data_IF_845789986768
#
_entry.id   IF_845789986768
#
_cell.length_a   1.000
_cell.length_b   1.000
_cell.length_c   1.000
_cell.angle_alpha   90.00
_cell.angle_beta   90.00
_cell.angle_gamma   90.00
#
_symmetry.space_group_name_H-M   'P 1'
#
loop_
_entity.id
_entity.type
_entity.pdbx_description
1 polymer ?
#
# COMPACT_ATOMS: atom_id res chain seq x y z
N UNK A 1 21.28 8.32 17.97
CA UNK A 1 20.05 7.07 18.04
C UNK A 1 18.83 8.00 16.80
N UNK A 2 18.87 7.29 15.85
CA UNK A 2 17.45 7.21 14.89
C UNK A 2 16.28 7.40 15.80
N UNK A 3 15.70 8.45 15.68
CA UNK A 3 13.97 8.17 16.43
C UNK A 3 13.31 7.72 15.85
N UNK A 4 12.86 6.64 16.63
CA UNK A 4 11.91 5.56 16.11
C UNK A 4 10.51 6.32 15.72
N UNK A 5 10.42 6.41 14.25
CA UNK A 5 9.33 7.25 13.90
C UNK A 5 8.95 6.56 12.80
N UNK A 6 7.46 6.48 12.74
CA UNK A 6 6.70 5.34 12.01
C UNK A 6 6.75 6.34 10.30
N UNK A 7 7.01 5.81 9.26
CA UNK A 7 6.84 6.63 8.32
C UNK A 7 6.48 6.13 7.24
N UNK A 8 5.72 6.60 6.21
CA UNK A 8 5.36 6.11 4.98
C UNK A 8 6.22 6.75 4.41
N UNK A 9 6.95 6.55 2.90
CA UNK A 9 7.37 6.54 1.94
C UNK A 9 6.65 5.78 0.74
N UNK A 10 6.00 7.24 -0.11
CA UNK A 10 5.10 6.68 -1.48
C UNK A 10 6.32 6.04 -2.64
N UNK A 11 6.47 4.82 -2.59
CA UNK A 11 7.04 4.65 -4.07
C UNK A 11 6.13 5.17 -5.24
N UNK A 12 5.16 4.40 -5.46
CA UNK A 12 4.07 4.81 -6.53
C UNK A 12 2.71 4.77 -6.06
N UNK A 13 1.73 5.63 -6.81
CA UNK A 13 0.53 5.86 -6.64
C UNK A 13 -0.51 6.14 -7.55
N UNK A 14 -0.25 5.24 -9.04
CA UNK A 14 -0.67 5.78 -10.05
C UNK A 14 -1.47 4.18 -10.12
N UNK A 15 -2.76 4.62 -10.98
CA UNK A 15 -3.74 3.51 -11.25
C UNK A 15 -4.44 3.58 -12.57
N UNK A 16 -4.79 2.71 -13.60
CA UNK A 16 -4.59 0.66 -13.34
C UNK A 16 -3.09 0.65 -13.72
N UNK A 17 -1.99 1.80 -14.12
CA UNK A 17 -0.93 1.80 -15.06
C UNK A 17 0.11 2.71 -14.39
N UNK A 18 1.03 2.46 -14.26
CA UNK A 18 1.89 3.84 -14.62
C UNK A 18 2.23 4.79 -15.23
N UNK A 19 2.30 5.92 -15.07
CA UNK A 19 2.84 7.21 -15.80
C UNK A 19 4.42 6.97 -15.68
N UNK A 20 4.49 8.07 -16.56
CA UNK A 20 6.20 8.27 -16.82
C UNK A 20 7.38 8.39 -15.10
N UNK A 21 6.46 9.54 -14.20
CA UNK A 21 6.94 10.12 -12.72
C UNK A 21 6.48 9.57 -12.07
N UNK A 22 4.67 8.36 -12.08
CA UNK A 22 4.42 8.36 -10.91
C UNK A 22 4.23 6.17 -11.37
N UNK A 23 5.29 5.52 -10.70
CA UNK A 23 4.52 4.06 -10.46
C UNK A 23 3.19 3.61 -10.09
N UNK A 24 2.98 2.49 -10.01
CA UNK A 24 1.84 2.16 -9.83
C UNK A 24 1.57 1.44 -8.33
N UNK A 25 0.68 1.82 -7.22
CA UNK A 25 0.79 1.29 -5.89
C UNK A 25 1.43 0.58 -5.11
N UNK A 26 2.52 1.37 -4.50
CA UNK A 26 3.62 0.69 -3.49
C UNK A 26 3.93 1.89 -2.33
N UNK A 27 4.38 0.97 -1.39
CA UNK A 27 4.73 2.05 -0.52
C UNK A 27 5.92 0.96 0.45
N UNK A 28 6.84 2.20 1.58
CA UNK A 28 7.73 1.92 2.18
C UNK A 28 7.47 2.55 3.19
N UNK A 29 6.65 1.44 4.04
CA UNK A 29 6.51 1.43 5.87
C UNK A 29 7.44 0.87 7.02
N UNK A 30 7.84 2.35 7.26
CA UNK A 30 9.20 1.98 8.44
C UNK A 30 9.40 2.46 9.62
N UNK A 31 9.46 1.98 11.24
CA UNK A 31 10.15 2.61 12.55
C UNK A 31 11.12 2.80 12.88
N UNK A 32 12.56 2.95 11.84
CA UNK A 32 13.59 3.16 12.12
C UNK A 32 14.43 1.62 11.83
N UNK A 33 14.18 0.53 12.33
CA UNK A 33 14.33 -0.85 12.43
C UNK A 33 13.89 -1.68 11.58
N UNK A 34 12.62 -1.18 11.20
CA UNK A 34 11.94 -2.48 10.76
C UNK A 34 11.17 -1.77 9.19
N UNK A 35 11.25 -2.24 7.92
CA UNK A 35 11.19 -2.49 6.63
C UNK A 35 10.04 -3.34 6.31
N UNK A 36 8.77 -2.83 5.57
CA UNK A 36 7.56 -3.52 4.90
C UNK A 36 7.36 -2.65 3.83
N UNK A 37 7.43 -3.43 2.58
CA UNK A 37 6.97 -3.03 1.54
C UNK A 37 5.50 -3.19 1.44
N UNK A 38 4.42 -2.65 1.38
CA UNK A 38 3.35 -2.47 1.32
C UNK A 38 2.89 -2.21 -0.51
N UNK A 39 2.20 -3.60 -0.90
CA UNK A 39 2.43 -3.31 -2.20
C UNK A 39 3.10 -3.38 -3.36
N UNK A 40 3.26 -4.21 -4.40
CA UNK A 40 4.47 -4.48 -5.60
C UNK A 40 4.02 -3.87 -6.67
N UNK A 41 3.02 -2.98 -7.05
CA UNK A 41 2.87 -2.61 -8.36
C UNK A 41 3.79 -2.16 -9.33
N UNK A 42 3.62 -2.11 -10.47
CA UNK A 42 4.80 -1.96 -11.56
C UNK A 42 5.21 -0.83 -11.25
N UNK A 43 6.34 -0.77 -11.51
CA UNK A 43 7.81 0.03 -11.55
C UNK A 43 8.26 0.35 -9.80
N UNK A 44 7.55 0.17 -8.80
CA UNK A 44 7.87 0.58 -7.45
C UNK A 44 9.03 -0.26 -6.78
N UNK A 45 9.30 -1.85 -7.82
CA UNK A 45 10.61 -2.32 -6.92
C UNK A 45 12.14 -1.15 -7.41
N UNK A 46 12.07 -0.28 -8.67
CA UNK A 46 12.77 0.48 -9.01
C UNK A 46 13.08 1.65 -7.98
N UNK A 47 12.27 1.86 -7.46
CA UNK A 47 11.86 3.23 -6.20
C UNK A 47 12.45 2.68 -5.44
N UNK A 48 11.52 1.40 -4.85
CA UNK A 48 12.14 0.93 -3.52
C UNK A 48 13.69 0.58 -3.18
N UNK A 49 14.72 0.74 -4.04
CA UNK A 49 16.24 0.41 -3.87
C UNK A 49 16.38 1.67 -3.99
N UNK A 50 15.87 3.12 -4.06
CA UNK A 50 16.66 4.53 -3.73
C UNK A 50 16.66 3.89 -2.19
N UNK A 51 15.90 3.36 -1.80
CA UNK A 51 15.47 3.59 0.02
C UNK A 51 15.89 2.21 0.99
N UNK A 52 16.07 1.16 -0.06
CA UNK A 52 15.91 -0.28 0.91
C UNK A 52 16.55 -1.16 -0.18
N UNK A 53 17.73 -2.18 0.07
CA UNK A 53 17.66 -3.20 -0.94
C UNK A 53 16.76 -4.59 -0.55
N UNK A 54 16.44 -5.04 -2.03
CA UNK A 54 15.32 -5.96 -1.59
C UNK A 54 15.59 -6.94 -0.26
N UNK A 55 16.79 -7.53 -0.23
CA UNK A 55 17.25 -8.71 1.14
C UNK A 55 17.52 -7.86 2.41
N UNK A 56 17.03 -6.68 2.47
CA UNK A 56 16.89 -5.74 4.00
C UNK A 56 15.93 -5.00 4.35
N UNK A 57 14.70 -6.13 3.23
CA UNK A 57 13.47 -5.84 3.56
C UNK A 57 12.75 -6.99 4.89
N UNK A 58 12.25 -6.56 6.06
CA UNK A 58 11.76 -7.57 6.74
C UNK A 58 10.36 -8.12 6.30
N UNK A 59 9.51 -7.30 5.32
CA UNK A 59 8.03 -8.22 5.31
C UNK A 59 8.14 -7.60 3.84
N UNK A 60 7.45 -8.01 2.94
CA UNK A 60 6.48 -7.80 1.65
C UNK A 60 4.89 -8.18 2.35
N UNK A 61 3.78 -6.84 2.47
CA UNK A 61 2.37 -7.15 2.28
C UNK A 61 1.50 -6.76 1.06
N UNK A 62 0.61 -7.73 0.50
CA UNK A 62 0.06 -7.25 -0.56
C UNK A 62 -1.39 -7.21 -0.22
N UNK A 63 -1.91 -6.41 -0.80
CA UNK A 63 -3.25 -5.87 -0.36
C UNK A 63 -4.65 -6.67 -1.19
N UNK A 64 -3.95 -7.07 -2.78
CA UNK A 64 -4.36 -8.02 -3.26
C UNK A 64 -4.18 -7.97 -5.01
N UNK A 65 -4.58 -8.55 -5.78
CA UNK A 65 -3.68 -9.67 -6.76
C UNK A 65 -4.09 -8.77 -8.22
N UNK A 66 -4.45 -7.47 -8.11
CA UNK A 66 -4.53 -6.77 -9.37
C UNK A 66 -2.79 -6.44 -9.69
N UNK A 67 -2.41 -6.58 -10.67
CA UNK A 67 -1.28 -6.25 -11.55
C UNK A 67 -0.75 -4.93 -11.23
N UNK A 68 -1.46 -3.48 -10.92
CA UNK A 68 -0.47 -2.40 -10.62
C UNK A 68 -0.48 -2.61 -8.56
N UNK A 69 -1.22 -3.58 -8.14
CA UNK A 69 -0.53 -4.05 -6.71
C UNK A 69 0.68 -4.93 -6.58
N UNK A 70 0.56 -5.89 -7.83
CA UNK A 70 1.46 -6.98 -7.56
C UNK A 70 2.63 -7.66 -8.54
N UNK A 71 2.41 -6.73 -9.43
CA UNK A 71 3.36 -7.42 -10.80
C UNK A 71 4.46 -7.18 -10.64
N UNK A 72 5.24 -6.14 -9.55
CA UNK A 72 6.98 -6.24 -9.24
C UNK A 72 7.32 -7.50 -8.57
N UNK A 73 6.50 -7.94 -7.62
CA UNK A 73 6.73 -9.83 -7.31
C UNK A 73 7.66 -9.79 -7.93
N UNK A 74 7.18 -10.55 -9.60
CA UNK A 74 7.53 -11.12 -10.69
C UNK A 74 9.07 -10.84 -10.86
N UNK A 75 9.44 -9.32 -10.53
CA UNK A 75 10.52 -8.83 -10.82
C UNK A 75 11.49 -8.88 -10.05
N UNK A 76 11.12 -8.78 -8.41
CA UNK A 76 11.42 -9.06 -7.52
C UNK A 76 11.95 -11.12 -7.42
N UNK A 77 11.16 -11.77 -7.49
CA UNK A 77 11.42 -12.85 -7.54
C UNK A 77 12.67 -13.11 -8.91
N UNK A 78 12.75 -12.76 -10.12
CA UNK A 78 13.52 -12.66 -10.84
C UNK A 78 15.21 -12.26 -10.33
N UNK A 79 14.77 -11.15 -9.54
CA UNK A 79 16.48 -10.77 -9.23
C UNK A 79 17.15 -11.46 -7.95
N UNK A 80 16.01 -12.18 -7.16
CA UNK A 80 16.41 -13.57 -6.13
C UNK A 80 17.24 -14.69 -6.94
N UNK A 81 16.29 -14.82 -8.08
CA UNK A 81 16.30 -16.26 -8.72
C UNK A 81 17.63 -16.07 -9.62
N UNK A 82 17.81 -15.15 -10.68
CA UNK A 82 18.51 -14.69 -11.66
C UNK A 82 19.65 -14.05 -11.83
N UNK A 83 19.32 -12.67 -10.65
CA UNK A 83 20.61 -12.23 -10.56
C UNK A 83 21.53 -12.22 -9.24
N UNK A 84 22.21 -10.83 -8.82
CA UNK A 84 22.68 -10.71 -7.18
C UNK A 84 22.08 -10.76 -6.09
N UNK A 85 20.80 -10.35 -6.24
CA UNK A 85 20.35 -10.90 -4.37
C UNK A 85 20.27 -12.25 -3.78
N UNK A 86 21.16 -12.03 -2.82
CA UNK A 86 21.22 -13.32 -1.89
C UNK A 86 20.54 -13.04 -0.50
N UNK A 87 19.99 -13.79 -0.78
CA UNK A 87 18.73 -13.88 0.52
C UNK A 87 19.43 -15.08 1.45
N UNK A 88 19.30 -14.32 2.66
CA UNK A 88 19.76 -15.66 3.72
C UNK A 88 18.67 -17.09 4.11
N UNK A 89 17.18 -16.07 4.08
CA UNK A 89 15.82 -16.83 4.12
C UNK A 89 15.19 -15.76 3.03
N UNK A 90 14.04 -16.94 2.91
CA UNK A 90 12.70 -16.15 2.10
C UNK A 90 12.44 -15.25 2.44
N UNK A 91 11.72 -13.78 1.98
CA UNK A 91 11.32 -12.64 2.13
C UNK A 91 9.95 -12.65 2.77
N UNK A 92 9.18 -13.03 4.00
CA UNK A 92 7.96 -12.75 4.88
C UNK A 92 6.89 -12.39 3.72
N UNK A 93 6.26 -13.04 3.34
CA UNK A 93 5.32 -11.87 2.38
C UNK A 93 3.63 -12.78 2.45
N UNK A 94 3.09 -11.60 2.84
CA UNK A 94 1.62 -11.61 3.76
C UNK A 94 0.83 -11.20 2.37
N UNK A 95 0.02 -11.97 1.79
CA UNK A 95 -0.82 -11.90 0.34
C UNK A 95 -2.33 -12.32 0.47
N UNK A 96 -3.52 -12.18 -0.20
CA UNK A 96 -4.76 -12.96 -0.32
C UNK A 96 -4.33 -14.49 -0.52
N UNK A 97 -5.43 -15.14 -0.84
CA UNK A 97 -5.43 -16.35 -0.57
C UNK A 97 -4.77 -16.51 -2.06
N UNK A 98 -4.30 -17.77 -1.91
CA UNK A 98 -3.90 -18.47 -3.70
C UNK A 98 -2.74 -17.54 -3.76
N UNK A 99 -1.99 -16.98 -3.36
CA UNK A 99 -0.79 -15.74 -4.09
C UNK A 99 0.24 -16.58 -4.61
N UNK A 100 0.58 -17.04 -3.63
CA UNK A 100 1.90 -18.35 -4.05
C UNK A 100 1.84 -18.73 -5.24
N UNK A 101 0.72 -19.82 -5.65
CA UNK A 101 0.33 -20.65 -6.73
C UNK A 101 -0.25 -19.56 -7.93
N UNK A 102 -0.62 -18.52 -7.43
CA UNK A 102 -0.68 -17.42 -8.59
C UNK A 102 0.39 -16.83 -9.38
N UNK A 103 1.39 -16.50 -8.60
CA UNK A 103 2.96 -15.48 -8.49
C UNK A 103 3.39 -17.10 -9.46
N UNK A 104 3.45 -17.82 -8.62
CA UNK A 104 4.25 -19.65 -9.77
C UNK A 104 3.89 -20.08 -11.08
N UNK A 105 2.44 -20.03 -11.30
CA UNK A 105 2.16 -20.07 -12.51
C UNK A 105 2.43 -19.11 -13.79
N UNK A 106 2.34 -17.72 -13.37
CA UNK A 106 2.43 -16.75 -14.11
C UNK A 106 4.20 -16.38 -15.07
N UNK A 107 4.66 -16.83 -14.50
CA UNK A 107 6.00 -16.88 -15.22
C UNK A 107 6.50 -18.47 -16.05
N UNK A 108 5.49 -19.30 -15.70
CA UNK A 108 5.32 -20.04 -17.13
C UNK A 108 4.55 -20.18 -17.57
N UNK A 109 4.99 -20.36 -19.52
CA UNK A 109 3.93 -20.93 -20.42
C UNK A 109 3.80 -22.57 -20.07
N UNK A 110 3.78 -22.99 -19.17
CA UNK A 110 3.67 -24.19 -19.34
C UNK A 110 2.84 -23.98 -17.73
N UNK A 111 2.57 -25.73 -17.65
CA UNK A 111 1.87 -26.09 -16.50
C UNK A 111 2.68 -26.40 -15.17
N UNK A 112 4.08 -26.11 -15.10
CA UNK A 112 5.29 -26.15 -14.08
C UNK A 112 5.37 -24.73 -13.74
N UNK A 113 5.04 -25.43 -12.32
CA UNK A 113 5.00 -24.33 -11.05
C UNK A 113 6.42 -24.07 -10.90
N UNK A 114 6.67 -22.61 -10.91
CA UNK A 114 7.77 -21.88 -10.38
C UNK A 114 8.08 -22.38 -8.91
N UNK A 115 9.62 -22.41 -8.56
CA UNK A 115 9.93 -22.33 -7.16
C UNK A 115 9.76 -21.22 -6.16
N UNK A 116 8.48 -20.37 -6.37
CA UNK A 116 8.59 -18.93 -5.91
C UNK A 116 9.19 -18.80 -4.52
N UNK A 117 9.13 -20.19 -3.36
CA UNK A 117 9.05 -20.32 -2.24
C UNK A 117 10.87 -19.77 -1.87
N UNK A 118 11.43 -20.02 -3.07
CA UNK A 118 12.99 -19.88 -2.54
C UNK A 118 13.57 -18.13 -2.66
N UNK A 119 12.06 -17.53 -2.76
CA UNK A 119 12.48 -15.96 -2.85
C UNK A 119 11.28 -15.53 -1.43
N UNK A 120 10.01 -16.46 -1.49
CA UNK A 120 9.43 -15.55 -0.52
C UNK A 120 8.74 -16.47 0.46
N UNK A 121 8.66 -16.35 2.19
CA UNK A 121 7.65 -17.02 2.42
C UNK A 121 6.37 -16.55 2.84
N UNK A 122 5.61 -17.53 1.53
CA UNK A 122 4.28 -16.72 1.61
C UNK A 122 3.23 -17.47 3.29
N UNK A 123 2.80 -16.27 3.45
CA UNK A 123 1.30 -16.13 4.71
C UNK A 123 -0.02 -15.93 3.83
N UNK A 124 -0.82 -16.53 3.97
CA UNK A 124 -2.22 -16.24 3.33
C UNK A 124 -2.71 -15.31 4.30
N UNK A 125 -3.16 -13.83 4.02
CA UNK A 125 -4.34 -12.65 5.05
C UNK A 125 -5.65 -13.68 5.27
N UNK A 126 -6.27 -13.40 5.93
CA UNK A 126 -7.47 -13.72 6.41
C UNK A 126 -8.12 -12.48 7.35
N UNK A 127 -9.66 -12.40 7.54
CA UNK A 127 -10.09 -11.06 8.25
C UNK A 127 -9.61 -11.47 9.42
N UNK A 128 -9.21 -10.19 10.20
CA UNK A 128 -8.85 -10.08 11.45
C UNK A 128 -7.16 -10.71 11.94
N UNK A 129 -6.69 -10.95 10.53
CA UNK A 129 -5.18 -11.31 10.43
C UNK A 129 -4.12 -10.85 11.01
N UNK A 130 -3.62 -10.76 11.93
CA UNK A 130 -2.66 -9.91 12.89
C UNK A 130 -1.42 -10.32 12.73
N UNK A 131 -0.32 -10.27 12.69
CA UNK A 131 1.27 -10.39 12.39
C UNK A 131 1.90 -9.21 13.41
N UNK A 132 3.36 -9.76 13.85
CA UNK A 132 4.13 -8.91 14.48
C UNK A 132 5.55 -8.85 13.49
N UNK A 133 6.34 -7.69 12.75
CA UNK A 133 7.29 -8.19 11.90
C UNK A 133 8.33 -6.67 12.43
N UNK A 134 8.97 -7.21 13.17
CA UNK A 134 10.35 -6.33 13.88
C UNK A 134 9.43 -5.65 14.84
N UNK A 135 9.67 -3.89 14.89
CA UNK A 135 8.88 -3.18 15.65
C UNK A 135 7.34 -3.14 15.54
N UNK A 136 6.99 -3.79 13.73
CA UNK A 136 5.47 -3.33 13.68
C UNK A 136 4.68 -4.14 13.84
N UNK A 137 3.33 -3.96 14.00
CA UNK A 137 2.06 -5.16 14.24
C UNK A 137 1.21 -4.47 13.21
N UNK A 138 0.86 -5.46 11.97
CA UNK A 138 0.20 -5.48 10.75
C UNK A 138 -1.22 -6.43 11.56
N UNK A 139 -2.64 -5.38 10.69
CA UNK A 139 -4.02 -6.19 11.73
C UNK A 139 -4.47 -5.86 9.63
N UNK A 140 -4.93 -6.72 9.65
CA UNK A 140 -5.46 -6.98 8.22
C UNK A 140 -6.89 -7.25 7.97
N UNK A 141 -7.92 -6.44 7.80
CA UNK A 141 -9.12 -6.61 7.47
C UNK A 141 -9.83 -6.70 5.71
N UNK A 142 -10.33 -7.76 5.41
CA UNK A 142 -11.18 -8.06 4.36
C UNK A 142 -12.17 -6.68 4.14
N UNK A 143 -11.76 -6.30 3.03
CA UNK A 143 -12.74 -4.99 2.23
C UNK A 143 -13.49 -5.62 0.84
N UNK A 144 -13.92 -4.63 0.62
CA UNK A 144 -14.94 -4.57 -0.87
C UNK A 144 -14.52 -4.46 -1.83
N UNK A 145 -14.05 -5.16 -2.32
CA UNK A 145 -13.69 -5.30 -3.99
C UNK A 145 -13.52 -6.56 -4.83
N UNK A 146 -13.92 -6.73 -6.32
CA UNK A 146 -14.20 -7.39 -6.37
C UNK A 146 -13.22 -8.75 -6.77
N UNK A 147 -12.57 -9.12 -6.24
CA UNK A 147 -11.72 -10.23 -5.65
C UNK A 147 -11.63 -10.33 -4.08
N UNK A 148 -10.95 -10.75 -3.22
CA UNK A 148 -10.27 -11.05 -2.32
C UNK A 148 -9.32 -10.14 -1.55
N UNK A 149 -9.40 -8.92 -1.29
CA UNK A 149 -8.61 -7.68 -0.84
C UNK A 149 -8.92 -7.39 0.45
N UNK A 150 -7.86 -6.70 0.81
CA UNK A 150 -7.25 -6.26 2.65
C UNK A 150 -7.21 -5.00 2.44
N UNK A 151 -7.32 -4.19 3.39
CA UNK A 151 -6.61 -3.24 4.17
C UNK A 151 -5.79 -3.75 5.37
N UNK A 152 -4.74 -2.62 5.59
CA UNK A 152 -3.86 -3.16 6.63
C UNK A 152 -3.47 -1.68 7.68
N UNK A 153 -3.91 -1.93 9.32
CA UNK A 153 -3.55 -1.19 10.53
C UNK A 153 -2.00 -1.71 10.82
N UNK A 154 -1.30 -0.36 10.49
CA UNK A 154 0.22 -0.87 10.44
C UNK A 154 0.95 0.29 12.05
N UNK A 155 0.76 -0.53 13.17
CA UNK A 155 1.05 0.40 14.14
C UNK A 155 2.96 0.28 14.24
N UNK A 156 3.06 1.07 15.06
CA UNK A 156 4.70 1.29 15.28
C UNK A 156 5.10 2.15 15.82
N UNK A 157 6.58 2.61 16.85
CA UNK A 157 6.62 4.03 17.45
C UNK A 157 5.51 4.57 17.99
N UNK A 158 4.28 4.14 18.70
CA UNK A 158 2.88 4.76 19.70
C UNK A 158 2.32 5.07 18.59
N UNK A 159 2.46 4.79 17.00
CA UNK A 159 1.91 5.61 16.05
C UNK A 159 0.89 4.70 15.64
N UNK A 160 -0.14 4.93 14.29
CA UNK A 160 -0.83 4.12 13.62
C UNK A 160 -1.06 4.69 12.24
N UNK A 161 -1.00 3.91 11.26
CA UNK A 161 -1.24 4.07 9.77
C UNK A 161 -2.13 3.21 9.12
N UNK A 162 -3.10 3.64 8.61
CA UNK A 162 -3.58 2.84 7.87
C UNK A 162 -4.18 2.64 6.59
N UNK A 163 -3.80 1.49 5.67
CA UNK A 163 -3.98 1.43 4.00
C UNK A 163 -5.00 0.79 3.94
N UNK A 164 -5.85 1.18 2.82
CA UNK A 164 -7.14 0.79 2.30
C UNK A 164 -7.37 -0.36 1.23
N UNK A 165 -5.89 -0.45 0.86
CA UNK A 165 -5.70 -1.55 -0.50
C UNK A 165 -7.22 -1.06 -1.25
N UNK A 166 -7.51 -1.68 -2.39
CA UNK A 166 -8.26 -1.11 -2.89
C UNK A 166 -9.85 -1.87 -2.60
N UNK A 167 -10.93 -0.98 -2.41
CA UNK A 167 -12.08 -0.86 -1.52
C UNK A 167 -13.43 -0.11 -2.40
N UNK A 168 -14.70 -0.57 -2.67
CA UNK A 168 -15.69 0.53 -2.37
C UNK A 168 -15.48 0.79 -0.57
N UNK A 169 -16.39 1.52 -0.30
CA UNK A 169 -17.08 2.24 1.01
C UNK A 169 -17.54 1.05 1.79
N UNK A 170 -17.07 0.52 3.19
CA UNK A 170 -17.24 -0.68 3.99
C UNK A 170 -17.10 -0.35 4.94
N UNK A 171 -17.96 -1.07 6.00
CA UNK A 171 -17.61 -0.72 7.33
C UNK A 171 -16.36 -1.46 7.97
N UNK A 172 -15.24 -2.46 7.79
CA UNK A 172 -14.21 -2.87 7.89
C UNK A 172 -13.26 -1.89 7.53
N UNK A 173 -13.24 -0.95 6.58
CA UNK A 173 -11.70 -0.07 6.82
C UNK A 173 -12.45 0.81 7.48
N UNK A 174 -13.80 1.68 8.17
CA UNK A 174 -13.81 2.23 9.07
C UNK A 174 -13.57 2.01 10.33
N UNK A 175 -13.49 0.90 10.19
CA UNK A 175 -12.98 0.20 12.02
C UNK A 175 -11.75 0.26 11.89
N UNK A 176 -11.34 -0.34 10.90
CA UNK A 176 -9.79 -0.58 11.26
C UNK A 176 -9.15 0.43 11.63
N UNK A 177 -9.78 1.65 10.50
CA UNK A 177 -9.02 3.49 10.50
C UNK A 177 -9.20 4.40 12.02
N UNK A 178 -10.11 3.30 12.60
CA UNK A 178 -10.61 3.86 13.91
C UNK A 178 -9.42 4.94 14.60
N UNK A 179 -9.39 5.71 14.97
CA UNK A 179 -8.56 7.01 15.39
C UNK A 179 -6.97 6.56 14.97
N UNK A 180 -7.15 6.69 13.50
CA UNK A 180 -5.51 6.37 13.77
C UNK A 180 -5.36 7.44 13.58
N UNK A 181 -3.43 7.75 13.23
CA UNK A 181 -2.43 9.30 13.60
C UNK A 181 -3.20 9.43 11.86
N UNK A 182 -3.15 8.24 10.52
CA UNK A 182 -3.00 8.46 9.52
C UNK A 182 -3.84 7.40 8.35
N UNK A 183 -4.83 7.60 7.87
CA UNK A 183 -5.67 7.09 6.91
C UNK A 183 -4.57 7.37 5.29
N UNK A 184 -4.13 6.46 4.51
CA UNK A 184 -3.72 6.44 3.02
C UNK A 184 -5.32 5.65 2.53
N UNK A 185 -5.76 6.41 1.60
CA UNK A 185 -7.31 5.73 0.98
C UNK A 185 -7.48 5.83 -0.35
N UNK A 186 -7.53 5.16 -0.85
CA UNK A 186 -7.83 4.87 -2.57
C UNK A 186 -8.91 6.00 -3.04
N UNK A 187 -8.75 6.70 -4.19
CA UNK A 187 -9.98 7.58 -4.80
C UNK A 187 -9.82 7.60 -6.55
N UNK A 188 -9.97 6.42 -6.60
CA UNK A 188 -9.76 5.98 -8.02
C UNK A 188 -11.32 6.28 -8.83
N UNK A 189 -12.42 6.25 -7.88
CA UNK A 189 -13.41 6.79 -9.14
C UNK A 189 -14.14 8.05 -9.10
N UNK A 190 -13.94 8.95 -10.02
CA UNK A 190 -13.95 10.19 -10.77
C UNK A 190 -15.68 10.06 -9.99
N UNK A 191 -16.43 9.60 -10.33
CA UNK A 191 -17.65 9.64 -10.17
C UNK A 191 -18.66 8.34 -9.18
N UNK A 192 -19.39 8.52 -8.08
CA UNK A 192 -20.28 7.23 -7.36
C UNK A 192 -20.76 6.60 -8.77
N UNK A 193 -20.08 5.32 -8.99
CA UNK A 193 -21.09 4.25 -9.63
C UNK A 193 -22.74 3.65 -9.69
N UNK A 194 -22.91 3.59 -10.23
CA UNK A 194 -24.79 2.87 -10.17
C UNK A 194 -24.72 1.80 -8.47
N UNK A 195 -25.71 2.20 -7.83
CA UNK A 195 -25.98 1.42 -6.43
C UNK A 195 -25.08 -0.28 -7.02
N UNK A 196 -24.41 -0.48 -6.21
CA UNK A 196 -24.24 -2.20 -5.51
C UNK A 196 -23.16 -1.99 -7.46
N UNK A 197 -22.46 -1.49 -7.61
CA UNK A 197 -21.24 -1.90 -9.42
C UNK A 197 -19.95 -1.15 -8.28
N UNK A 198 -20.01 -0.56 -6.78
CA UNK A 198 -18.74 0.50 -6.84
C UNK A 198 -18.25 -0.60 -6.00
N UNK A 199 -16.64 -0.56 -6.66
CA UNK A 199 -15.71 -1.11 -5.77
C UNK A 199 -14.69 -0.41 -6.07
N UNK A 200 -14.74 0.69 -5.93
CA UNK A 200 -13.45 1.87 -5.54
C UNK A 200 -14.04 3.09 -4.52
N UNK A 201 -13.28 3.80 -3.85
CA UNK A 201 -13.82 5.19 -3.37
C UNK A 201 -13.99 5.77 -4.35
N UNK A 202 -14.67 7.35 -4.39
CA UNK A 202 -14.64 8.27 -4.72
C UNK A 202 -13.91 9.13 -3.86
N UNK A 203 -13.22 10.26 -4.37
CA UNK A 203 -12.33 11.77 -3.39
C UNK A 203 -13.39 11.34 -2.42
N UNK A 204 -15.00 12.17 -1.87
CA UNK A 204 -15.53 12.55 -1.09
C UNK A 204 -15.78 10.75 -0.35
N UNK A 205 -15.70 10.21 -0.77
CA UNK A 205 -15.76 8.87 0.03
C UNK A 205 -14.78 7.97 0.95
N UNK A 206 -13.36 8.81 0.47
CA UNK A 206 -12.60 8.79 1.26
C UNK A 206 -12.64 9.71 2.55
N UNK A 207 -13.10 11.16 2.06
CA UNK A 207 -13.60 12.05 3.30
C UNK A 207 -14.64 11.59 4.24
N UNK A 208 -15.33 10.78 3.79
CA UNK A 208 -16.47 10.22 4.62
C UNK A 208 -15.73 9.16 5.33
N UNK A 209 -15.45 8.40 4.89
CA UNK A 209 -14.38 7.16 5.46
C UNK A 209 -13.25 7.93 6.42
N UNK A 210 -12.35 8.67 6.30
CA UNK A 210 -11.65 9.36 7.40
C UNK A 210 -12.43 10.24 8.28
N UNK A 211 -13.49 10.80 7.67
CA UNK A 211 -14.46 11.53 8.67
C UNK A 211 -15.16 10.32 10.14
N UNK A 212 -15.69 9.23 9.47
CA UNK A 212 -16.32 8.47 10.61
C UNK A 212 -15.49 7.98 11.13
N UNK A 213 -14.07 7.09 11.11
CA UNK A 213 -13.26 6.67 11.78
C UNK A 213 -12.37 7.84 12.25
N UNK A 214 -12.64 9.03 12.77
CA UNK A 214 -11.93 9.95 13.27
C UNK A 214 -10.10 9.99 13.25
N UNK A 215 -10.00 9.75 11.94
CA UNK A 215 -8.66 9.93 11.75
C UNK A 215 -7.88 11.18 11.56
N UNK A 216 -6.83 10.44 12.22
CA UNK A 216 -5.95 12.30 12.48
C UNK A 216 -5.69 12.83 11.16
N UNK A 217 -5.21 12.32 9.63
CA UNK A 217 -5.22 12.78 9.08
C UNK A 217 -5.58 12.01 7.78
N UNK A 218 -5.75 13.03 6.50
CA UNK A 218 -5.92 11.92 5.08
C UNK A 218 -5.06 11.96 4.09
N UNK A 219 -4.62 11.03 3.35
CA UNK A 219 -3.49 10.68 2.46
C UNK A 219 -4.31 10.33 1.09
N UNK A 220 -4.61 10.90 0.35
CA UNK A 220 -5.37 10.44 -0.86
C UNK A 220 -4.05 9.65 -1.72
N UNK A 221 -4.88 8.98 -2.57
CA UNK A 221 -3.62 8.11 -3.23
C UNK A 221 -4.80 7.38 -3.59
N UNK A 222 -4.25 6.67 -5.18
CA UNK A 222 -4.51 5.54 -6.06
C UNK A 222 -5.71 6.48 -6.85
N UNK A 223 -5.31 7.49 -7.09
CA UNK A 223 -6.39 8.70 -7.90
C UNK A 223 -6.68 8.44 -9.66
N UNK A 224 -7.62 7.67 -9.74
CA UNK A 224 -8.26 7.51 -10.86
C UNK A 224 -7.69 8.58 -12.31
N UNK A 225 -7.62 8.19 -13.34
CA UNK A 225 -6.92 8.78 -14.39
C UNK A 225 -8.12 10.23 -14.73
N UNK A 226 -8.77 10.51 -14.50
CA UNK A 226 -9.94 11.31 -14.72
C UNK A 226 -9.99 12.37 -13.69
N UNK A 227 -9.61 12.48 -12.74
CA UNK A 227 -9.19 13.22 -11.88
C UNK A 227 -7.44 13.65 -11.83
N UNK A 228 -6.95 15.07 -11.24
CA UNK A 228 -5.96 15.19 -11.21
C UNK A 228 -5.90 15.16 -9.50
N UNK A 229 -4.80 15.27 -8.68
CA UNK A 229 -4.38 14.70 -7.38
C UNK A 229 -5.10 16.32 -6.82
N UNK A 230 -4.62 17.15 -7.53
CA UNK A 230 -5.52 18.83 -6.85
C UNK A 230 -6.91 18.23 -6.62
N UNK A 231 -7.48 17.96 -7.80
CA UNK A 231 -9.44 17.95 -7.55
C UNK A 231 -9.68 16.71 -6.35
N UNK A 232 -8.43 15.19 -6.23
CA UNK A 232 -8.99 14.31 -5.28
C UNK A 232 -8.59 15.11 -3.91
N UNK A 233 -7.86 15.61 -3.53
CA UNK A 233 -8.01 16.37 -2.68
C UNK A 233 -8.85 17.36 -2.47
N UNK A 234 -9.17 18.25 -2.97
CA UNK A 234 -9.99 19.01 -2.78
C UNK A 234 -11.38 18.45 -2.60
N UNK A 235 -12.03 17.50 -3.25
CA UNK A 235 -12.82 16.98 -3.39
C UNK A 235 -13.01 16.48 -1.85
N UNK A 236 -12.31 15.77 -1.16
CA UNK A 236 -12.02 14.85 -0.33
C UNK A 236 -11.73 15.84 0.99
N UNK A 237 -11.28 16.70 0.84
CA UNK A 237 -11.33 17.97 2.12
C UNK A 237 -13.07 19.22 2.38
N UNK A 238 -13.93 18.39 1.13
CA UNK A 238 -15.01 19.20 1.78
C UNK A 238 -15.88 17.76 2.53
N UNK A 239 -15.75 16.74 2.72
CA UNK A 239 -16.06 15.50 3.94
C UNK A 239 -15.28 15.16 4.91
N UNK A 240 -13.80 15.47 5.13
CA UNK A 240 -12.97 15.86 6.51
C UNK A 240 -12.17 16.94 6.54
N UNK A 241 -12.50 17.54 7.76
CA UNK A 241 -11.91 18.43 8.18
C UNK A 241 -10.49 18.84 8.60
N UNK A 242 -9.83 17.26 8.95
CA UNK A 242 -8.46 17.38 9.01
C UNK A 242 -7.47 17.38 8.26
N UNK A 243 -6.51 17.77 8.09
CA UNK A 243 -4.76 17.20 7.21
C UNK A 243 -5.40 16.56 5.75
N UNK A 244 -5.40 17.11 4.68
CA UNK A 244 -5.49 16.25 3.71
C UNK A 244 -4.79 16.65 2.86
N UNK A 245 -3.37 15.20 2.04
CA UNK A 245 -2.72 15.51 1.56
C UNK A 245 -2.55 14.62 0.15
N UNK A 246 -1.83 14.95 -1.01
CA UNK A 246 -2.20 13.45 -1.83
C UNK A 246 -0.65 12.45 -1.87
N UNK A 247 -0.60 11.42 -1.74
CA UNK A 247 0.63 10.37 -1.60
C UNK A 247 1.74 10.41 -2.98
N UNK A 248 2.00 11.92 -3.07
CA UNK A 248 2.58 12.24 -4.17
C UNK A 248 3.80 10.83 -4.29
N UNK A 249 4.59 10.42 -5.68
CA UNK A 249 5.54 9.62 -5.31
C UNK A 249 7.00 10.35 -5.63
N UNK A 250 7.95 9.56 -4.22
CA UNK A 250 8.90 10.03 -3.87
C UNK A 250 8.60 10.85 -2.35
N UNK A 251 7.43 10.84 -2.08
CA UNK A 251 7.04 11.32 -0.71
C UNK A 251 7.25 10.56 0.25
N UNK A 252 7.52 11.46 1.56
CA UNK A 252 8.13 11.13 2.93
C UNK A 252 6.86 11.24 4.05
N UNK A 253 6.16 10.61 4.78
CA UNK A 253 5.20 11.43 5.73
C UNK A 253 5.63 10.90 6.95
N UNK A 254 5.91 11.64 7.70
CA UNK A 254 6.31 10.97 9.23
C UNK A 254 4.62 11.06 9.75
N UNK A 255 4.22 9.85 10.75
CA UNK A 255 3.21 9.75 11.13
C UNK A 255 3.18 9.92 12.11
N UNK A 256 2.21 11.04 12.53
CA UNK A 256 1.74 11.97 13.42
C UNK A 256 2.13 13.09 14.28
N UNK A 257 3.01 13.46 12.66
CA UNK A 257 3.31 14.75 12.93
C UNK A 257 2.88 15.78 11.83
N UNK A 258 2.46 16.95 12.50
CA UNK A 258 1.98 18.08 11.28
C UNK A 258 3.33 17.68 9.91
N UNK A 259 2.63 18.26 8.77
CA UNK A 259 2.87 18.14 7.81
C UNK A 259 4.26 19.14 7.46
N UNK A 260 5.67 18.98 7.35
CA UNK A 260 6.54 19.80 6.81
C UNK A 260 6.77 19.74 5.25
N UNK A 261 6.10 20.31 5.06
CA UNK A 261 6.54 20.94 3.45
C UNK A 261 8.09 21.46 3.07
N UNK A 262 8.75 20.21 2.93
CA UNK A 262 10.06 20.75 2.40
C UNK A 262 9.59 20.42 1.00
N UNK A 263 9.61 21.57 0.21
CA UNK A 263 9.94 21.43 -1.10
C UNK A 263 10.94 21.57 -1.64
N UNK A 264 11.32 20.19 -2.11
CA UNK A 264 12.17 20.37 -3.40
C UNK A 264 12.17 21.66 -3.83
N UNK A 265 13.00 22.84 -4.13
CA UNK A 265 13.31 23.50 -5.32
C UNK A 265 13.86 22.60 -5.91
N UNK A 266 13.18 22.52 -7.31
CA UNK A 266 14.37 22.29 -8.76
C UNK A 266 15.31 23.51 -8.95
N UNK A 267 15.97 22.90 -8.87
CA UNK A 267 17.49 23.85 -9.85
C UNK A 267 17.32 23.12 -11.25
#
# INVERSE_FOLDING_TARGET
MTSDLLRLTVLGSATPYPSVDNPCSGYLVSDGGTRVWVDAGSGTLAQLQRHVRLEDLDAIWISHMHADHSADLLTAYYAVLFADVELTEPIPLYGPPGIADRLAHYLTNTSTRSPVESAFAFHELHDGHQVRVGGLTLTSRAVAHGLPAFAVRIEGAGRSLVYSGDTAPCTGLTDLAERCDALLCEAESAQAPDPGEQVHHTPEDAGDTASAARAGRLIVTHVGRFLTPQQAVTRASTRFDGPTDYAAPGATFVIGQAANVSGHSTR
#
